data_IF_929996625876
#
_entry.id   IF_929996625876
#
_cell.length_a   1.000
_cell.length_b   1.000
_cell.length_c   1.000
_cell.angle_alpha   90.00
_cell.angle_beta   90.00
_cell.angle_gamma   90.00
#
_symmetry.space_group_name_H-M   'P 1'
#
loop_
_entity.id
_entity.type
_entity.pdbx_description
1 polymer ?
2 non-polymer ?
3 non-polymer ?
4 non-polymer ?
5 water ?
#
# COMPACT_ATOMS: atom_id res chain seq x y z
N UNK A 1 15.08 -13.00 13.12
CA UNK A 1 15.52 -13.15 11.71
C UNK A 1 14.42 -13.85 10.91
N UNK A 2 14.24 -13.38 9.66
CA UNK A 2 13.30 -13.94 8.72
C UNK A 2 13.91 -15.22 8.15
N UNK A 3 13.13 -16.31 8.15
CA UNK A 3 13.60 -17.52 7.52
C UNK A 3 13.04 -17.57 6.11
N UNK A 4 13.93 -17.86 5.13
CA UNK A 4 13.58 -17.90 3.72
C UNK A 4 13.93 -19.26 3.13
N UNK A 5 12.92 -19.87 2.50
CA UNK A 5 13.06 -21.08 1.70
C UNK A 5 12.96 -20.70 0.22
N UNK A 6 14.00 -20.98 -0.56
CA UNK A 6 13.98 -20.72 -1.99
C UNK A 6 13.66 -22.04 -2.70
N UNK A 7 12.83 -21.99 -3.75
CA UNK A 7 12.55 -23.17 -4.54
C UNK A 7 13.85 -23.53 -5.27
N UNK A 8 14.71 -22.53 -5.46
CA UNK A 8 16.01 -22.68 -6.11
C UNK A 8 16.84 -21.45 -5.78
N UNK A 9 18.18 -21.58 -5.56
CA UNK A 9 19.01 -20.42 -5.21
C UNK A 9 18.84 -19.18 -6.09
N UNK A 10 18.46 -19.35 -7.38
CA UNK A 10 18.33 -18.23 -8.29
C UNK A 10 17.10 -17.37 -7.98
N UNK A 11 16.16 -17.89 -7.16
CA UNK A 11 15.01 -17.14 -6.64
C UNK A 11 15.36 -16.17 -5.51
N UNK A 12 16.66 -16.03 -5.23
CA UNK A 12 17.16 -15.22 -4.13
C UNK A 12 16.74 -13.77 -4.34
N UNK A 13 15.97 -13.17 -3.39
CA UNK A 13 15.62 -11.76 -3.52
C UNK A 13 16.87 -10.89 -3.62
N UNK A 14 16.75 -9.80 -4.35
CA UNK A 14 17.80 -8.78 -4.38
C UNK A 14 17.68 -7.93 -3.12
N UNK A 15 18.73 -8.01 -2.31
CA UNK A 15 18.86 -7.28 -1.07
C UNK A 15 19.68 -6.01 -1.33
N UNK A 16 19.21 -4.87 -0.82
CA UNK A 16 19.92 -3.62 -0.95
C UNK A 16 20.83 -3.35 0.25
N UNK A 17 21.11 -2.06 0.52
CA UNK A 17 21.90 -1.65 1.67
C UNK A 17 21.12 -1.92 2.95
N UNK A 18 21.79 -1.68 4.08
CA UNK A 18 21.18 -1.75 5.39
C UNK A 18 19.88 -0.92 5.46
N UNK A 19 19.86 0.24 4.79
CA UNK A 19 18.77 1.20 4.90
C UNK A 19 17.58 0.80 4.03
N UNK A 20 17.72 -0.27 3.25
CA UNK A 20 16.65 -0.64 2.34
C UNK A 20 15.44 -1.17 3.12
N UNK A 21 14.25 -0.62 2.79
CA UNK A 21 13.01 -1.00 3.43
C UNK A 21 12.58 -2.39 2.99
N UNK A 22 12.74 -2.68 1.69
CA UNK A 22 12.28 -3.92 1.12
C UNK A 22 13.35 -4.70 0.37
N UNK A 23 13.09 -6.02 0.17
CA UNK A 23 13.84 -6.86 -0.74
C UNK A 23 13.02 -7.14 -2.01
N UNK A 24 13.73 -7.20 -3.15
CA UNK A 24 13.08 -7.40 -4.43
C UNK A 24 12.89 -8.89 -4.70
N UNK A 25 11.62 -9.26 -4.80
CA UNK A 25 11.20 -10.58 -5.23
C UNK A 25 11.29 -10.68 -6.76
N UNK A 26 11.59 -11.91 -7.20
CA UNK A 26 11.96 -12.17 -8.58
C UNK A 26 10.87 -13.06 -9.18
N UNK A 27 10.66 -12.90 -10.50
CA UNK A 27 9.80 -13.80 -11.26
C UNK A 27 10.44 -15.19 -11.31
N UNK A 28 9.63 -16.22 -11.06
CA UNK A 28 10.00 -17.61 -11.26
C UNK A 28 9.08 -18.22 -12.31
N UNK A 29 9.52 -18.14 -13.58
CA UNK A 29 8.62 -18.32 -14.71
C UNK A 29 8.63 -19.75 -15.23
N UNK A 30 7.66 -20.02 -16.12
CA UNK A 30 7.70 -21.18 -17.00
C UNK A 30 7.66 -20.70 -18.45
N UNK A 31 6.52 -20.86 -19.13
CA UNK A 31 6.43 -20.58 -20.56
C UNK A 31 6.05 -19.12 -20.76
N UNK A 32 4.90 -18.74 -20.18
CA UNK A 32 4.33 -17.42 -20.39
C UNK A 32 5.12 -16.42 -19.53
N UNK A 33 5.63 -15.40 -20.23
CA UNK A 33 6.47 -14.36 -19.68
C UNK A 33 6.07 -13.00 -20.26
N UNK A 34 4.84 -12.89 -20.78
CA UNK A 34 4.40 -11.60 -21.30
C UNK A 34 3.00 -11.31 -20.80
N UNK A 35 2.75 -10.05 -20.45
CA UNK A 35 1.41 -9.67 -20.04
C UNK A 35 0.86 -8.62 -21.01
N UNK A 36 -0.23 -8.96 -21.70
CA UNK A 36 -0.88 -8.06 -22.64
C UNK A 36 -1.69 -7.01 -21.89
N UNK A 37 -2.00 -5.84 -22.50
CA UNK A 37 -2.94 -4.89 -21.90
C UNK A 37 -4.22 -5.56 -21.41
N UNK A 38 -4.63 -5.24 -20.17
CA UNK A 38 -5.87 -5.70 -19.58
C UNK A 38 -5.85 -7.17 -19.17
N UNK A 39 -4.66 -7.78 -19.15
CA UNK A 39 -4.53 -9.18 -18.74
C UNK A 39 -3.64 -9.26 -17.52
N UNK A 40 -3.65 -10.44 -16.88
CA UNK A 40 -2.88 -10.63 -15.68
C UNK A 40 -2.08 -11.92 -15.82
N UNK A 41 -0.98 -12.06 -15.06
CA UNK A 41 -0.18 -13.27 -15.02
C UNK A 41 0.24 -13.50 -13.58
N UNK A 42 -0.11 -14.70 -13.11
CA UNK A 42 0.20 -15.16 -11.77
C UNK A 42 1.66 -15.60 -11.76
N UNK A 43 2.52 -14.86 -11.07
CA UNK A 43 3.95 -15.16 -11.10
C UNK A 43 4.38 -15.67 -9.72
N UNK A 44 4.86 -16.91 -9.69
CA UNK A 44 5.46 -17.45 -8.48
C UNK A 44 6.81 -16.76 -8.30
N UNK A 45 7.16 -16.42 -7.05
CA UNK A 45 8.45 -15.83 -6.75
C UNK A 45 9.51 -16.87 -6.43
N UNK A 46 9.04 -18.08 -6.11
CA UNK A 46 9.90 -19.13 -5.58
C UNK A 46 10.49 -18.79 -4.22
N UNK A 47 9.83 -17.89 -3.48
CA UNK A 47 10.29 -17.50 -2.15
C UNK A 47 9.17 -17.75 -1.15
N UNK A 48 9.42 -18.70 -0.22
CA UNK A 48 8.55 -18.90 0.94
C UNK A 48 9.27 -18.36 2.16
N UNK A 49 8.51 -17.75 3.08
CA UNK A 49 9.11 -17.01 4.18
C UNK A 49 8.41 -17.39 5.48
N UNK A 50 9.23 -17.48 6.54
CA UNK A 50 8.77 -17.57 7.92
C UNK A 50 9.03 -16.23 8.61
N UNK A 51 7.97 -15.43 8.71
CA UNK A 51 8.06 -14.08 9.27
C UNK A 51 7.74 -14.18 10.75
N UNK A 52 8.56 -13.62 11.64
CA UNK A 52 8.28 -13.68 13.09
C UNK A 52 6.89 -13.15 13.43
N UNK A 53 6.32 -13.78 14.45
CA UNK A 53 5.00 -13.39 14.91
C UNK A 53 5.12 -11.95 15.40
N UNK A 54 4.05 -11.19 15.12
CA UNK A 54 3.98 -9.78 15.44
C UNK A 54 4.34 -8.90 14.25
N UNK A 55 4.68 -9.54 13.12
CA UNK A 55 5.01 -8.85 11.89
C UNK A 55 4.26 -9.48 10.72
N UNK A 56 4.33 -8.78 9.58
CA UNK A 56 3.77 -9.30 8.32
C UNK A 56 4.58 -8.72 7.19
N UNK A 57 4.37 -9.31 6.01
CA UNK A 57 5.06 -8.88 4.81
C UNK A 57 4.09 -8.08 3.95
N UNK A 58 4.50 -6.88 3.57
CA UNK A 58 3.78 -6.11 2.59
C UNK A 58 4.50 -6.24 1.26
N UNK A 59 3.76 -6.64 0.21
CA UNK A 59 4.32 -6.85 -1.13
C UNK A 59 3.78 -5.76 -2.05
N UNK A 60 4.66 -4.87 -2.50
CA UNK A 60 4.22 -3.83 -3.41
C UNK A 60 5.13 -3.82 -4.64
N UNK A 61 4.75 -3.14 -5.74
CA UNK A 61 5.64 -3.00 -6.87
C UNK A 61 6.96 -2.32 -6.50
N UNK A 62 8.01 -2.70 -7.22
CA UNK A 62 9.15 -1.81 -7.38
C UNK A 62 8.72 -0.57 -8.15
N UNK A 63 9.44 0.55 -7.96
CA UNK A 63 9.02 1.78 -8.61
C UNK A 63 9.16 1.68 -10.13
N UNK A 64 10.12 0.85 -10.59
CA UNK A 64 10.34 0.56 -11.99
C UNK A 64 9.11 -0.04 -12.67
N UNK A 65 8.19 -0.66 -11.91
CA UNK A 65 6.98 -1.21 -12.52
C UNK A 65 6.04 -0.08 -12.95
N UNK A 66 6.25 1.12 -12.41
CA UNK A 66 5.36 2.22 -12.69
C UNK A 66 5.38 2.58 -14.17
N UNK A 67 6.60 2.77 -14.68
CA UNK A 67 6.88 3.02 -16.09
C UNK A 67 6.22 1.94 -16.95
N UNK A 68 6.12 0.73 -16.44
CA UNK A 68 5.67 -0.42 -17.24
C UNK A 68 4.18 -0.63 -17.09
N UNK A 69 3.54 0.16 -16.22
CA UNK A 69 2.09 0.12 -16.06
C UNK A 69 1.65 -1.26 -15.61
N UNK A 70 2.40 -1.84 -14.64
CA UNK A 70 2.02 -3.08 -14.00
C UNK A 70 1.71 -2.79 -12.52
N UNK A 71 0.58 -3.36 -12.09
CA UNK A 71 0.23 -3.39 -10.68
C UNK A 71 -0.06 -4.83 -10.25
N UNK A 72 -0.01 -5.05 -8.94
CA UNK A 72 -0.57 -6.28 -8.39
C UNK A 72 -2.08 -6.20 -8.49
N UNK A 73 -2.71 -7.28 -9.00
CA UNK A 73 -4.15 -7.29 -9.25
C UNK A 73 -4.91 -6.91 -7.98
N UNK A 74 -4.46 -7.46 -6.83
CA UNK A 74 -5.03 -7.15 -5.53
C UNK A 74 -4.29 -6.02 -4.81
N UNK A 75 -3.58 -5.18 -5.56
CA UNK A 75 -2.98 -3.92 -5.11
C UNK A 75 -1.73 -4.12 -4.25
N UNK A 76 -1.85 -4.90 -3.18
CA UNK A 76 -0.71 -5.17 -2.29
C UNK A 76 -0.92 -6.55 -1.69
N UNK A 77 0.16 -7.33 -1.67
CA UNK A 77 0.19 -8.60 -0.96
C UNK A 77 0.38 -8.37 0.53
N UNK A 78 -0.34 -9.16 1.34
CA UNK A 78 -0.25 -9.15 2.78
C UNK A 78 0.12 -10.56 3.21
N UNK A 79 1.38 -10.76 3.61
CA UNK A 79 1.88 -12.09 3.87
C UNK A 79 1.87 -12.32 5.37
N UNK A 80 0.97 -13.19 5.85
CA UNK A 80 0.85 -13.42 7.28
C UNK A 80 2.05 -14.20 7.82
N UNK A 81 2.32 -14.04 9.11
CA UNK A 81 3.44 -14.69 9.77
C UNK A 81 3.28 -16.22 9.86
N UNK A 82 2.09 -16.75 9.56
CA UNK A 82 1.91 -18.19 9.48
C UNK A 82 1.75 -18.68 8.03
N UNK A 83 1.98 -17.81 7.03
CA UNK A 83 1.87 -18.26 5.65
C UNK A 83 3.15 -18.99 5.26
N UNK A 84 2.99 -20.18 4.67
CA UNK A 84 4.13 -21.03 4.41
C UNK A 84 4.30 -21.32 2.93
N UNK A 85 3.32 -20.98 2.10
CA UNK A 85 3.44 -21.18 0.66
C UNK A 85 4.48 -20.23 0.10
N UNK A 86 4.78 -20.33 -1.21
CA UNK A 86 5.61 -19.31 -1.81
C UNK A 86 4.75 -18.05 -2.01
N UNK A 87 5.42 -16.91 -2.02
CA UNK A 87 4.79 -15.63 -2.31
C UNK A 87 4.49 -15.59 -3.81
N UNK A 88 3.27 -15.17 -4.16
CA UNK A 88 2.84 -14.96 -5.52
C UNK A 88 2.70 -13.47 -5.82
N UNK A 89 2.95 -13.11 -7.08
CA UNK A 89 2.73 -11.77 -7.59
C UNK A 89 1.75 -11.90 -8.74
N UNK A 90 0.52 -11.47 -8.54
CA UNK A 90 -0.46 -11.54 -9.61
C UNK A 90 -0.46 -10.17 -10.28
N UNK A 91 0.28 -10.05 -11.39
CA UNK A 91 0.50 -8.74 -11.96
C UNK A 91 -0.48 -8.50 -13.11
N UNK A 92 -1.12 -7.33 -13.06
CA UNK A 92 -2.06 -6.89 -14.05
C UNK A 92 -1.48 -5.72 -14.83
N UNK A 93 -1.57 -5.80 -16.14
CA UNK A 93 -1.12 -4.76 -17.04
C UNK A 93 -2.23 -3.74 -17.20
N UNK A 94 -2.10 -2.57 -16.57
CA UNK A 94 -3.17 -1.60 -16.71
C UNK A 94 -2.89 -0.65 -17.86
N UNK A 95 -1.73 -0.75 -18.51
CA UNK A 95 -1.33 0.20 -19.55
C UNK A 95 -1.79 -0.24 -20.95
N UNK A 96 -1.11 0.27 -21.97
CA UNK A 96 -1.54 0.11 -23.36
C UNK A 96 -0.57 -0.74 -24.17
N UNK A 97 0.60 -1.11 -23.64
CA UNK A 97 1.43 -2.02 -24.42
C UNK A 97 1.86 -3.23 -23.58
N UNK A 98 2.18 -4.29 -24.32
CA UNK A 98 2.60 -5.55 -23.76
C UNK A 98 3.91 -5.37 -23.02
N UNK A 99 4.04 -6.16 -21.94
CA UNK A 99 5.22 -6.11 -21.10
C UNK A 99 5.78 -7.53 -21.11
N UNK A 100 7.01 -7.65 -21.59
CA UNK A 100 7.69 -8.93 -21.55
C UNK A 100 8.60 -8.94 -20.33
N UNK A 101 8.56 -10.08 -19.62
CA UNK A 101 9.36 -10.22 -18.41
C UNK A 101 10.39 -11.31 -18.61
N UNK A 102 11.59 -11.09 -18.04
CA UNK A 102 12.66 -12.05 -18.09
C UNK A 102 12.63 -12.86 -16.80
N UNK A 103 13.00 -14.14 -16.87
CA UNK A 103 12.98 -14.96 -15.69
C UNK A 103 13.95 -14.38 -14.67
N UNK A 104 13.55 -14.42 -13.39
CA UNK A 104 14.31 -13.93 -12.27
C UNK A 104 14.42 -12.41 -12.23
N UNK A 105 13.71 -11.71 -13.13
CA UNK A 105 13.63 -10.26 -13.08
C UNK A 105 12.97 -9.80 -11.79
N UNK A 106 13.53 -8.72 -11.20
CA UNK A 106 13.02 -8.13 -9.97
C UNK A 106 11.80 -7.27 -10.23
N UNK A 107 10.65 -7.66 -9.65
CA UNK A 107 9.36 -7.06 -9.99
C UNK A 107 8.74 -6.33 -8.81
N UNK A 108 8.57 -7.03 -7.69
CA UNK A 108 7.96 -6.50 -6.49
C UNK A 108 8.95 -6.48 -5.34
N UNK A 109 8.57 -5.73 -4.30
CA UNK A 109 9.29 -5.54 -3.06
C UNK A 109 8.52 -6.16 -1.92
N UNK A 110 9.25 -6.81 -1.02
CA UNK A 110 8.67 -7.32 0.23
C UNK A 110 9.23 -6.50 1.39
N UNK A 111 8.33 -5.86 2.14
CA UNK A 111 8.69 -5.06 3.31
C UNK A 111 8.06 -5.77 4.50
N UNK A 112 8.86 -6.06 5.53
CA UNK A 112 8.31 -6.71 6.70
C UNK A 112 8.07 -5.67 7.79
N UNK A 113 6.82 -5.63 8.29
CA UNK A 113 6.38 -4.56 9.18
C UNK A 113 5.69 -5.15 10.39
N UNK A 114 5.68 -4.42 11.53
CA UNK A 114 4.86 -4.81 12.66
C UNK A 114 3.37 -4.54 12.39
N UNK A 115 2.50 -5.33 13.02
CA UNK A 115 1.07 -5.09 12.98
C UNK A 115 0.48 -5.32 14.36
N UNK A 116 -0.65 -4.67 14.64
CA UNK A 116 -1.32 -4.87 15.92
C UNK A 116 -1.91 -6.28 15.91
N UNK A 117 -1.91 -6.92 17.08
CA UNK A 117 -2.60 -8.19 17.22
C UNK A 117 -4.09 -8.00 16.94
N UNK A 118 -4.59 -8.68 15.91
CA UNK A 118 -5.96 -8.61 15.46
C UNK A 118 -6.89 -9.25 16.48
N UNK A 119 -6.33 -10.02 17.42
CA UNK A 119 -7.11 -10.54 18.53
C UNK A 119 -7.28 -9.50 19.64
N UNK A 120 -6.48 -8.43 19.64
CA UNK A 120 -6.47 -7.47 20.74
C UNK A 120 -7.49 -6.37 20.46
N UNK A 121 -8.79 -6.70 20.59
CA UNK A 121 -9.86 -5.74 20.41
C UNK A 121 -10.97 -5.99 21.42
N UNK A 122 -11.91 -5.03 21.48
CA UNK A 122 -13.15 -5.21 22.23
C UNK A 122 -14.30 -4.60 21.41
N UNK A 123 -15.46 -5.25 21.41
CA UNK A 123 -16.66 -4.70 20.79
C UNK A 123 -17.32 -3.80 21.82
N UNK A 124 -17.71 -2.60 21.39
CA UNK A 124 -18.29 -1.59 22.26
C UNK A 124 -19.52 -1.00 21.57
N UNK A 125 -20.53 -0.69 22.38
CA UNK A 125 -21.75 -0.04 21.92
C UNK A 125 -21.44 1.35 21.40
N UNK A 126 -20.58 2.06 22.12
CA UNK A 126 -20.23 3.43 21.79
C UNK A 126 -18.74 3.60 22.06
N UNK A 127 -18.19 4.72 21.59
CA UNK A 127 -16.76 4.96 21.75
C UNK A 127 -16.49 6.46 21.73
N UNK A 128 -15.35 6.88 22.31
CA UNK A 128 -15.02 8.29 22.39
C UNK A 128 -13.93 8.63 21.37
N UNK B 1 14.24 11.69 14.72
CA UNK B 1 13.40 12.72 14.07
C UNK B 1 13.64 12.69 12.57
N UNK B 2 12.60 13.09 11.80
CA UNK B 2 12.70 13.20 10.35
C UNK B 2 13.29 14.56 9.99
N UNK B 3 14.47 14.54 9.36
CA UNK B 3 15.04 15.78 8.87
C UNK B 3 14.45 16.02 7.49
N UNK B 4 14.00 17.25 7.26
CA UNK B 4 13.34 17.61 6.01
C UNK B 4 14.07 18.80 5.38
N UNK B 5 14.45 18.67 4.09
CA UNK B 5 14.92 19.78 3.30
C UNK B 5 13.89 20.13 2.24
N UNK B 6 13.51 21.41 2.20
CA UNK B 6 12.48 21.92 1.31
C UNK B 6 13.12 22.67 0.17
N UNK B 7 12.71 22.37 -1.06
CA UNK B 7 13.14 23.15 -2.22
C UNK B 7 12.61 24.59 -2.11
N UNK B 8 11.41 24.73 -1.56
CA UNK B 8 10.80 26.04 -1.35
C UNK B 8 9.94 25.95 -0.10
N UNK B 9 9.92 26.98 0.77
CA UNK B 9 9.19 26.90 2.04
C UNK B 9 7.81 26.26 1.90
N UNK B 10 7.12 26.60 0.78
CA UNK B 10 5.74 26.26 0.57
C UNK B 10 5.57 24.76 0.28
N UNK B 11 6.69 24.06 0.02
CA UNK B 11 6.68 22.62 -0.17
C UNK B 11 6.44 21.88 1.14
N UNK B 12 6.56 22.63 2.27
CA UNK B 12 6.33 22.08 3.59
C UNK B 12 5.09 21.19 3.53
N UNK B 13 5.21 19.86 3.78
CA UNK B 13 4.03 19.00 3.91
C UNK B 13 3.04 19.47 4.98
N UNK B 14 1.75 19.24 4.72
CA UNK B 14 0.72 19.54 5.70
C UNK B 14 0.84 18.53 6.84
N UNK B 15 1.04 19.08 8.04
CA UNK B 15 1.10 18.34 9.28
C UNK B 15 -0.27 18.41 9.95
N UNK B 16 -0.89 17.24 10.15
CA UNK B 16 -2.15 17.17 10.85
C UNK B 16 -1.92 17.16 12.36
N UNK B 17 -2.85 16.52 13.07
CA UNK B 17 -2.78 16.45 14.52
C UNK B 17 -1.83 15.32 14.91
N UNK B 18 -1.60 15.22 16.22
CA UNK B 18 -0.96 14.06 16.84
C UNK B 18 -1.50 12.75 16.24
N UNK B 19 -2.76 12.76 15.77
CA UNK B 19 -3.46 11.54 15.41
C UNK B 19 -3.25 11.17 13.94
N UNK B 20 -2.54 12.01 13.20
CA UNK B 20 -2.42 11.86 11.77
C UNK B 20 -1.37 10.80 11.49
N UNK B 21 -1.70 9.82 10.62
CA UNK B 21 -0.78 8.76 10.29
C UNK B 21 0.37 9.34 9.47
N UNK B 22 0.05 10.29 8.61
CA UNK B 22 1.04 10.84 7.70
C UNK B 22 0.89 12.32 7.46
N UNK B 23 1.88 12.88 6.79
CA UNK B 23 1.90 14.26 6.37
C UNK B 23 1.62 14.33 4.86
N UNK B 24 0.90 15.35 4.45
CA UNK B 24 0.41 15.41 3.09
C UNK B 24 1.49 16.02 2.20
N UNK B 25 2.02 15.25 1.24
CA UNK B 25 2.99 15.77 0.29
C UNK B 25 2.27 16.58 -0.80
N UNK B 26 2.98 17.58 -1.34
CA UNK B 26 2.42 18.61 -2.21
C UNK B 26 3.09 18.57 -3.57
N UNK B 27 2.33 18.92 -4.62
CA UNK B 27 2.88 19.08 -5.95
C UNK B 27 3.75 20.33 -5.97
N UNK B 28 4.83 20.26 -6.77
CA UNK B 28 5.75 21.38 -6.91
C UNK B 28 6.06 21.57 -8.39
N UNK B 29 5.25 22.42 -9.03
CA UNK B 29 5.39 22.80 -10.42
C UNK B 29 4.73 24.17 -10.65
N UNK B 30 5.24 24.94 -11.60
CA UNK B 30 4.81 26.31 -11.89
C UNK B 30 3.32 26.41 -12.22
N UNK B 31 2.93 25.88 -13.39
CA UNK B 31 1.60 26.08 -13.95
C UNK B 31 0.73 24.88 -13.61
N UNK B 32 -0.57 24.98 -13.88
CA UNK B 32 -1.46 23.85 -13.67
C UNK B 32 -1.05 22.73 -14.61
N UNK B 33 -1.00 21.50 -14.11
CA UNK B 33 -0.75 20.35 -14.98
C UNK B 33 -2.05 19.56 -15.12
N UNK B 34 -2.26 19.03 -16.32
CA UNK B 34 -3.40 18.17 -16.58
C UNK B 34 -2.90 16.76 -16.94
N UNK B 35 -3.60 15.74 -16.42
CA UNK B 35 -3.22 14.38 -16.71
C UNK B 35 -4.40 13.70 -17.42
N UNK B 36 -4.20 13.37 -18.70
CA UNK B 36 -5.30 12.84 -19.50
C UNK B 36 -5.51 11.37 -19.16
N UNK B 37 -6.73 10.83 -19.43
CA UNK B 37 -6.93 9.39 -19.34
C UNK B 37 -5.77 8.59 -19.94
N UNK B 38 -5.24 7.66 -19.15
CA UNK B 38 -4.24 6.73 -19.63
C UNK B 38 -2.82 7.30 -19.56
N UNK B 39 -2.68 8.51 -19.03
CA UNK B 39 -1.40 9.19 -19.05
C UNK B 39 -0.94 9.41 -17.61
N UNK B 40 0.34 9.72 -17.48
CA UNK B 40 0.98 9.81 -16.19
C UNK B 40 1.90 11.01 -16.21
N UNK B 41 2.19 11.52 -15.02
CA UNK B 41 3.05 12.68 -14.87
C UNK B 41 3.88 12.49 -13.60
N UNK B 42 5.16 12.80 -13.69
CA UNK B 42 6.08 12.63 -12.58
C UNK B 42 6.19 13.93 -11.80
N UNK B 43 5.45 14.03 -10.69
CA UNK B 43 5.33 15.26 -9.92
C UNK B 43 6.44 15.29 -8.87
N UNK B 44 7.25 16.35 -8.88
CA UNK B 44 8.18 16.56 -7.80
C UNK B 44 7.43 17.14 -6.61
N UNK B 45 7.87 16.79 -5.40
CA UNK B 45 7.28 17.33 -4.18
C UNK B 45 8.12 18.47 -3.65
N UNK B 46 9.40 18.52 -4.03
CA UNK B 46 10.33 19.48 -3.45
C UNK B 46 10.66 19.18 -1.99
N UNK B 47 10.29 17.98 -1.53
CA UNK B 47 10.61 17.51 -0.19
C UNK B 47 11.62 16.36 -0.29
N UNK B 48 12.83 16.62 0.18
CA UNK B 48 13.84 15.60 0.47
C UNK B 48 13.85 15.30 1.97
N UNK B 49 13.97 14.03 2.33
CA UNK B 49 13.83 13.62 3.72
C UNK B 49 15.00 12.73 4.09
N UNK B 50 15.36 12.84 5.38
CA UNK B 50 16.26 11.92 6.03
C UNK B 50 15.43 11.18 7.08
N UNK B 51 15.00 9.98 6.71
CA UNK B 51 14.19 9.17 7.59
C UNK B 51 15.15 8.38 8.47
N UNK B 52 14.91 8.34 9.80
CA UNK B 52 15.75 7.58 10.70
C UNK B 52 15.90 6.12 10.27
N UNK B 53 17.10 5.57 10.45
CA UNK B 53 17.38 4.17 10.21
C UNK B 53 16.47 3.28 11.03
N UNK B 54 15.94 2.23 10.42
CA UNK B 54 14.94 1.42 11.10
C UNK B 54 13.55 1.69 10.56
N UNK B 55 13.42 2.78 9.79
CA UNK B 55 12.12 3.31 9.39
C UNK B 55 12.14 3.52 7.89
N UNK B 56 10.95 3.61 7.31
CA UNK B 56 10.84 3.95 5.90
C UNK B 56 9.60 4.79 5.67
N UNK B 57 9.56 5.42 4.48
CA UNK B 57 8.42 6.21 4.05
C UNK B 57 7.49 5.44 3.12
N UNK B 58 6.21 5.37 3.51
CA UNK B 58 5.21 4.82 2.61
C UNK B 58 4.43 5.99 2.02
N UNK B 59 4.42 6.10 0.69
CA UNK B 59 3.73 7.19 0.03
C UNK B 59 2.52 6.59 -0.68
N UNK B 60 1.32 6.95 -0.20
CA UNK B 60 0.07 6.55 -0.82
C UNK B 60 -0.73 7.82 -1.13
N UNK B 61 -1.71 7.74 -2.04
CA UNK B 61 -2.59 8.87 -2.30
C UNK B 61 -3.41 9.33 -1.11
N UNK B 62 -3.79 10.60 -1.16
CA UNK B 62 -4.82 11.09 -0.27
C UNK B 62 -6.13 10.41 -0.62
N UNK B 63 -7.05 10.33 0.35
CA UNK B 63 -8.31 9.68 0.03
C UNK B 63 -9.05 10.47 -1.05
N UNK B 64 -8.78 11.78 -1.14
CA UNK B 64 -9.44 12.65 -2.10
C UNK B 64 -9.05 12.34 -3.54
N UNK B 65 -7.88 11.72 -3.78
CA UNK B 65 -7.52 11.35 -5.14
C UNK B 65 -8.35 10.17 -5.67
N UNK B 66 -9.09 9.50 -4.78
CA UNK B 66 -9.81 8.30 -5.14
C UNK B 66 -10.93 8.61 -6.11
N UNK B 67 -11.68 9.69 -5.81
CA UNK B 67 -12.77 10.14 -6.68
C UNK B 67 -12.21 10.67 -8.00
N UNK B 68 -10.96 11.13 -8.00
CA UNK B 68 -10.40 11.66 -9.22
C UNK B 68 -9.74 10.55 -10.04
N UNK B 69 -9.78 9.31 -9.52
CA UNK B 69 -9.30 8.16 -10.27
C UNK B 69 -7.85 8.32 -10.68
N UNK B 70 -7.02 8.70 -9.70
CA UNK B 70 -5.58 8.87 -9.86
C UNK B 70 -4.88 7.90 -8.90
N UNK B 71 -3.83 7.28 -9.42
CA UNK B 71 -2.99 6.42 -8.60
C UNK B 71 -1.53 6.76 -8.86
N UNK B 72 -0.72 6.27 -7.93
CA UNK B 72 0.71 6.29 -8.14
C UNK B 72 0.96 5.11 -9.08
N UNK B 73 1.71 5.37 -10.15
CA UNK B 73 1.92 4.41 -11.22
C UNK B 73 2.49 3.09 -10.65
N UNK B 74 3.35 3.21 -9.65
CA UNK B 74 3.96 2.08 -8.96
C UNK B 74 3.20 1.72 -7.67
N UNK B 75 1.92 2.13 -7.58
CA UNK B 75 1.01 1.79 -6.50
C UNK B 75 1.32 2.52 -5.18
N UNK B 76 2.51 2.33 -4.61
CA UNK B 76 2.89 3.03 -3.39
C UNK B 76 4.40 3.29 -3.36
N UNK B 77 4.78 4.52 -3.03
CA UNK B 77 6.18 4.88 -2.90
C UNK B 77 6.82 4.24 -1.67
N UNK B 78 8.05 3.76 -1.82
CA UNK B 78 8.76 3.23 -0.68
C UNK B 78 10.02 4.06 -0.54
N UNK B 79 10.09 4.91 0.51
CA UNK B 79 11.24 5.79 0.70
C UNK B 79 12.20 5.16 1.73
N UNK B 80 13.34 4.73 1.24
CA UNK B 80 14.39 4.18 2.08
C UNK B 80 15.03 5.27 2.96
N UNK B 81 15.46 4.84 4.14
CA UNK B 81 16.12 5.72 5.09
C UNK B 81 17.41 6.32 4.50
N UNK B 82 17.96 5.75 3.42
CA UNK B 82 19.15 6.31 2.79
C UNK B 82 18.85 7.11 1.51
N UNK B 83 17.57 7.37 1.17
CA UNK B 83 17.24 8.12 -0.04
C UNK B 83 17.35 9.61 0.27
N UNK B 84 18.10 10.36 -0.55
CA UNK B 84 18.38 11.76 -0.28
C UNK B 84 17.87 12.71 -1.36
N UNK B 85 17.21 12.19 -2.40
CA UNK B 85 16.58 13.03 -3.40
C UNK B 85 15.24 13.56 -2.89
N UNK B 86 14.56 14.38 -3.71
CA UNK B 86 13.23 14.79 -3.34
C UNK B 86 12.29 13.64 -3.67
N UNK B 87 11.24 13.48 -2.88
CA UNK B 87 10.22 12.49 -3.15
C UNK B 87 9.42 12.90 -4.41
N UNK B 88 9.28 11.94 -5.34
CA UNK B 88 8.45 12.08 -6.54
C UNK B 88 7.14 11.32 -6.37
N UNK B 89 6.11 11.83 -7.02
CA UNK B 89 4.80 11.17 -7.07
C UNK B 89 4.50 11.02 -8.56
N UNK B 90 4.63 9.81 -9.07
CA UNK B 90 4.36 9.55 -10.47
C UNK B 90 2.87 9.21 -10.61
N UNK B 91 2.03 10.21 -10.87
CA UNK B 91 0.60 10.01 -10.82
C UNK B 91 0.06 9.57 -12.19
N UNK B 92 -0.78 8.53 -12.16
CA UNK B 92 -1.40 8.00 -13.35
C UNK B 92 -2.92 8.11 -13.24
N UNK B 93 -3.54 8.57 -14.33
CA UNK B 93 -4.98 8.71 -14.46
C UNK B 93 -5.54 7.41 -15.03
N UNK B 94 -6.20 6.63 -14.17
CA UNK B 94 -6.79 5.38 -14.62
C UNK B 94 -8.25 5.57 -15.01
N UNK B 95 -8.79 6.78 -14.86
CA UNK B 95 -10.21 7.03 -15.10
C UNK B 95 -10.48 7.43 -16.54
N UNK B 96 -11.65 8.04 -16.78
CA UNK B 96 -12.09 8.36 -18.14
C UNK B 96 -12.20 9.85 -18.41
N UNK B 97 -11.97 10.72 -17.42
CA UNK B 97 -12.02 12.17 -17.65
C UNK B 97 -10.72 12.82 -17.18
N UNK B 98 -10.42 13.97 -17.80
CA UNK B 98 -9.22 14.74 -17.55
C UNK B 98 -9.21 15.16 -16.08
N UNK B 99 -8.01 15.11 -15.47
CA UNK B 99 -7.81 15.64 -14.14
C UNK B 99 -6.71 16.70 -14.23
N UNK B 100 -6.82 17.71 -13.35
CA UNK B 100 -5.91 18.85 -13.30
C UNK B 100 -5.38 19.02 -11.89
N UNK B 101 -4.09 19.35 -11.76
CA UNK B 101 -3.41 19.47 -10.47
C UNK B 101 -2.76 20.84 -10.42
N UNK B 102 -2.82 21.48 -9.25
CA UNK B 102 -2.36 22.84 -9.11
C UNK B 102 -1.13 22.84 -8.22
N UNK B 103 -0.46 23.99 -8.11
CA UNK B 103 0.78 24.05 -7.37
C UNK B 103 0.49 23.99 -5.87
N UNK B 104 1.39 23.29 -5.15
CA UNK B 104 1.32 23.03 -3.71
C UNK B 104 0.02 22.30 -3.32
N UNK B 105 -0.65 21.64 -4.27
CA UNK B 105 -1.83 20.86 -3.95
C UNK B 105 -1.40 19.60 -3.18
N UNK B 106 -2.07 19.34 -2.06
CA UNK B 106 -1.86 18.13 -1.28
C UNK B 106 -2.39 16.93 -2.06
N UNK B 107 -1.50 15.99 -2.40
CA UNK B 107 -1.84 14.88 -3.27
C UNK B 107 -1.67 13.51 -2.60
N UNK B 108 -0.52 13.28 -1.99
CA UNK B 108 -0.21 12.00 -1.36
C UNK B 108 0.07 12.19 0.13
N UNK B 109 0.01 11.08 0.85
CA UNK B 109 0.39 10.98 2.26
C UNK B 109 1.75 10.29 2.36
N UNK B 110 2.63 10.84 3.21
CA UNK B 110 3.86 10.16 3.58
C UNK B 110 3.67 9.64 4.99
N UNK B 111 3.71 8.32 5.15
CA UNK B 111 3.61 7.69 6.45
C UNK B 111 4.96 7.08 6.75
N UNK B 112 5.46 7.18 7.98
CA UNK B 112 6.79 6.63 8.29
C UNK B 112 6.61 5.50 9.31
N UNK B 113 7.08 4.30 8.94
CA UNK B 113 6.83 3.07 9.67
C UNK B 113 8.14 2.34 9.87
N UNK B 114 8.23 1.50 10.93
CA UNK B 114 9.41 0.68 11.19
C UNK B 114 9.40 -0.44 10.16
N UNK B 115 10.60 -0.85 9.72
CA UNK B 115 10.69 -2.09 8.97
C UNK B 115 11.72 -3.00 9.62
N UNK B 116 11.53 -4.30 9.44
CA UNK B 116 12.52 -5.30 9.78
C UNK B 116 13.73 -5.12 8.86
N UNK B 117 14.92 -5.34 9.40
CA UNK B 117 16.09 -5.22 8.55
C UNK B 117 16.07 -6.30 7.44
N UNK B 118 16.34 -5.88 6.19
CA UNK B 118 16.34 -6.84 5.10
C UNK B 118 17.62 -7.66 5.04
N UNK B 119 18.59 -7.31 5.89
CA UNK B 119 19.82 -8.11 6.02
C UNK B 119 19.67 -9.20 7.09
N UNK B 120 18.56 -9.19 7.84
CA UNK B 120 18.41 -10.08 9.00
C UNK B 120 17.53 -11.25 8.59
N UNK B 121 18.09 -12.10 7.73
CA UNK B 121 17.41 -13.31 7.29
C UNK B 121 18.39 -14.47 7.20
N UNK B 122 17.86 -15.68 7.05
CA UNK B 122 18.67 -16.87 6.81
C UNK B 122 17.99 -17.73 5.73
N UNK B 123 18.76 -18.09 4.68
CA UNK B 123 18.31 -19.06 3.70
C UNK B 123 18.30 -20.43 4.36
N UNK B 124 17.15 -21.11 4.28
CA UNK B 124 16.91 -22.33 5.04
C UNK B 124 16.28 -23.34 4.08
N UNK B 125 16.40 -24.64 4.41
CA UNK B 125 15.89 -25.71 3.56
C UNK B 125 14.42 -25.97 3.84
N UNK B 126 14.00 -25.85 5.10
CA UNK B 126 12.60 -26.08 5.45
C UNK B 126 12.12 -25.02 6.45
N UNK B 127 10.83 -24.66 6.39
CA UNK B 127 10.22 -23.75 7.34
C UNK B 127 9.40 -24.56 8.36
N UNK B 128 9.02 -23.92 9.47
CA UNK B 128 8.20 -24.57 10.48
C UNK B 128 6.77 -24.75 9.97
N UNK B 129 5.85 -25.17 10.84
CA UNK B 129 4.51 -25.58 10.42
C UNK B 129 3.47 -25.00 11.38
N UNK C 1 -5.27 -1.81 23.02
CA UNK C 1 -6.57 -2.42 22.61
C UNK C 1 -7.27 -1.52 21.62
N UNK C 2 -7.61 -2.13 20.48
CA UNK C 2 -8.49 -1.54 19.50
C UNK C 2 -9.92 -1.74 19.99
N UNK C 3 -10.78 -0.74 19.81
CA UNK C 3 -12.18 -1.07 19.99
C UNK C 3 -13.02 -0.72 18.77
N UNK C 4 -14.12 -1.44 18.69
CA UNK C 4 -14.87 -1.58 17.45
C UNK C 4 -16.35 -1.40 17.78
N UNK C 5 -17.00 -0.48 17.05
CA UNK C 5 -18.44 -0.32 17.11
C UNK C 5 -19.06 -0.86 15.83
N UNK C 6 -19.93 -1.87 15.99
CA UNK C 6 -20.59 -2.51 14.87
C UNK C 6 -21.98 -1.90 14.68
N UNK C 7 -22.21 -1.34 13.49
CA UNK C 7 -23.52 -0.88 13.07
C UNK C 7 -24.55 -2.00 13.11
N UNK C 8 -24.09 -3.24 12.97
CA UNK C 8 -24.93 -4.42 12.97
C UNK C 8 -24.00 -5.59 13.28
N UNK C 9 -24.41 -6.57 14.11
CA UNK C 9 -23.52 -7.67 14.48
C UNK C 9 -22.92 -8.47 13.31
N UNK C 10 -23.58 -8.44 12.13
CA UNK C 10 -23.10 -9.20 10.98
C UNK C 10 -21.98 -8.41 10.28
N UNK C 11 -21.80 -7.13 10.63
CA UNK C 11 -20.68 -6.33 10.18
C UNK C 11 -19.37 -6.80 10.81
N UNK C 12 -19.43 -7.66 11.83
CA UNK C 12 -18.23 -8.07 12.56
C UNK C 12 -17.17 -8.51 11.56
N UNK C 13 -15.97 -7.89 11.56
CA UNK C 13 -14.90 -8.34 10.67
C UNK C 13 -14.47 -9.78 10.96
N UNK C 14 -14.16 -10.52 9.90
CA UNK C 14 -13.65 -11.87 10.07
C UNK C 14 -12.27 -11.81 10.72
N UNK C 15 -12.14 -12.40 11.91
CA UNK C 15 -10.86 -12.49 12.60
C UNK C 15 -10.21 -13.83 12.25
N UNK C 16 -8.91 -13.82 11.93
CA UNK C 16 -8.18 -15.03 11.57
C UNK C 16 -7.43 -15.61 12.78
N UNK C 17 -6.35 -16.34 12.50
CA UNK C 17 -5.46 -16.82 13.55
C UNK C 17 -4.84 -15.66 14.32
N UNK C 18 -4.08 -15.98 15.38
CA UNK C 18 -3.27 -14.99 16.08
C UNK C 18 -2.22 -14.38 15.15
N UNK C 19 -1.77 -15.13 14.14
CA UNK C 19 -0.69 -14.69 13.26
C UNK C 19 -1.19 -13.80 12.13
N UNK C 20 -2.50 -13.58 12.03
CA UNK C 20 -3.06 -12.81 10.93
C UNK C 20 -2.62 -11.36 11.04
N UNK C 21 -2.20 -10.79 9.92
CA UNK C 21 -1.87 -9.37 9.90
C UNK C 21 -3.13 -8.51 10.03
N UNK C 22 -4.26 -8.99 9.50
CA UNK C 22 -5.44 -8.18 9.35
C UNK C 22 -6.74 -8.92 9.66
N UNK C 23 -7.81 -8.13 9.73
CA UNK C 23 -9.17 -8.64 9.84
C UNK C 23 -9.91 -8.18 8.61
N UNK C 24 -10.84 -9.01 8.13
CA UNK C 24 -11.51 -8.68 6.87
C UNK C 24 -12.73 -7.83 7.17
N UNK C 25 -12.75 -6.63 6.58
CA UNK C 25 -13.96 -5.81 6.60
C UNK C 25 -14.94 -6.31 5.53
N UNK C 26 -16.22 -6.21 5.89
CA UNK C 26 -17.35 -6.69 5.11
C UNK C 26 -18.13 -5.53 4.51
N UNK C 27 -18.73 -5.74 3.33
CA UNK C 27 -19.66 -4.78 2.74
C UNK C 27 -20.86 -4.62 3.65
N UNK C 28 -21.47 -3.43 3.57
CA UNK C 28 -22.66 -3.11 4.33
C UNK C 28 -23.51 -2.09 3.58
N UNK C 29 -24.68 -2.53 3.09
CA UNK C 29 -25.55 -1.71 2.28
C UNK C 29 -26.96 -2.30 2.30
N UNK C 30 -27.92 -1.61 1.69
CA UNK C 30 -29.31 -2.01 1.74
C UNK C 30 -29.96 -2.00 0.36
N UNK C 31 -29.15 -2.07 -0.69
CA UNK C 31 -29.67 -2.06 -2.04
C UNK C 31 -28.58 -2.69 -2.90
N UNK C 32 -28.78 -2.71 -4.22
CA UNK C 32 -27.80 -3.31 -5.12
C UNK C 32 -26.58 -2.41 -5.28
N UNK C 33 -25.41 -3.01 -5.01
CA UNK C 33 -24.14 -2.37 -5.26
C UNK C 33 -23.45 -3.10 -6.42
N UNK C 34 -23.50 -2.44 -7.57
CA UNK C 34 -23.10 -3.01 -8.85
C UNK C 34 -22.07 -2.04 -9.41
N UNK C 35 -20.80 -2.43 -9.34
CA UNK C 35 -19.75 -1.55 -9.74
C UNK C 35 -19.45 -1.86 -11.19
N UNK C 36 -19.84 -0.93 -12.07
CA UNK C 36 -19.60 -1.06 -13.49
C UNK C 36 -18.12 -0.84 -13.76
N UNK C 37 -17.59 -1.38 -14.90
CA UNK C 37 -16.25 -1.06 -15.37
C UNK C 37 -16.07 0.44 -15.48
N UNK C 38 -14.98 0.95 -14.89
CA UNK C 38 -14.64 2.35 -14.95
C UNK C 38 -15.42 3.19 -13.95
N UNK C 39 -16.18 2.57 -13.02
CA UNK C 39 -16.89 3.33 -12.00
C UNK C 39 -16.43 2.90 -10.61
N UNK C 40 -16.70 3.74 -9.60
CA UNK C 40 -16.40 3.42 -8.21
C UNK C 40 -17.64 3.66 -7.37
N UNK C 41 -17.84 2.81 -6.35
CA UNK C 41 -18.90 2.98 -5.36
C UNK C 41 -18.26 2.91 -3.98
N UNK C 42 -18.61 3.93 -3.16
CA UNK C 42 -18.27 3.99 -1.76
C UNK C 42 -19.10 2.95 -1.00
N UNK C 43 -18.48 1.87 -0.50
CA UNK C 43 -19.16 0.80 0.20
C UNK C 43 -18.84 0.89 1.69
N UNK C 44 -19.87 1.13 2.49
CA UNK C 44 -19.72 1.17 3.93
C UNK C 44 -19.33 -0.21 4.42
N UNK C 45 -18.71 -0.23 5.59
CA UNK C 45 -18.38 -1.47 6.26
C UNK C 45 -19.25 -1.71 7.49
N UNK C 46 -19.82 -0.62 8.04
CA UNK C 46 -20.53 -0.68 9.30
C UNK C 46 -19.60 -0.95 10.48
N UNK C 47 -18.31 -0.70 10.31
CA UNK C 47 -17.34 -0.85 11.39
C UNK C 47 -16.71 0.51 11.64
N UNK C 48 -16.86 1.02 12.88
CA UNK C 48 -16.16 2.21 13.35
C UNK C 48 -15.15 1.80 14.42
N UNK C 49 -13.95 2.39 14.38
CA UNK C 49 -12.88 1.93 15.26
C UNK C 49 -12.27 3.12 16.02
N UNK C 50 -11.84 2.87 17.25
CA UNK C 50 -10.82 3.69 17.88
C UNK C 50 -9.51 2.91 17.80
N UNK C 51 -8.64 3.36 16.90
CA UNK C 51 -7.31 2.81 16.76
C UNK C 51 -6.44 3.65 17.69
N UNK C 52 -5.64 3.02 18.58
CA UNK C 52 -4.92 3.79 19.59
C UNK C 52 -3.91 4.69 18.89
N UNK C 53 -3.66 5.80 19.56
CA UNK C 53 -2.77 6.83 19.05
C UNK C 53 -1.37 6.25 18.95
N UNK C 54 -0.66 6.68 17.89
CA UNK C 54 0.61 6.08 17.55
C UNK C 54 0.44 5.00 16.47
N UNK C 55 -0.81 4.63 16.19
CA UNK C 55 -1.11 3.64 15.19
C UNK C 55 -2.13 4.20 14.18
N UNK C 56 -2.31 3.43 13.10
CA UNK C 56 -3.32 3.75 12.10
C UNK C 56 -3.77 2.49 11.37
N UNK C 57 -4.87 2.63 10.64
CA UNK C 57 -5.52 1.52 9.98
C UNK C 57 -5.20 1.59 8.50
N UNK C 58 -4.55 0.54 7.99
CA UNK C 58 -4.35 0.41 6.56
C UNK C 58 -5.40 -0.53 5.99
N UNK C 59 -6.07 -0.08 4.93
CA UNK C 59 -7.15 -0.82 4.32
C UNK C 59 -6.73 -1.11 2.89
N UNK C 60 -6.64 -2.40 2.57
CA UNK C 60 -6.24 -2.84 1.25
C UNK C 60 -7.18 -3.95 0.80
N UNK C 61 -7.32 -4.20 -0.52
CA UNK C 61 -8.12 -5.32 -1.01
C UNK C 61 -7.61 -6.66 -0.48
N UNK C 62 -8.56 -7.54 -0.18
CA UNK C 62 -8.32 -8.95 -0.02
C UNK C 62 -7.73 -9.47 -1.32
N UNK C 63 -6.93 -10.53 -1.24
CA UNK C 63 -6.27 -11.08 -2.41
C UNK C 63 -7.31 -11.58 -3.41
N UNK C 64 -8.47 -12.06 -2.93
CA UNK C 64 -9.57 -12.45 -3.79
C UNK C 64 -10.06 -11.34 -4.71
N UNK C 65 -9.79 -10.07 -4.41
CA UNK C 65 -10.30 -8.98 -5.24
C UNK C 65 -9.49 -8.80 -6.52
N UNK C 66 -8.31 -9.41 -6.60
CA UNK C 66 -7.52 -9.35 -7.81
C UNK C 66 -8.21 -9.96 -9.02
N UNK C 67 -8.70 -11.20 -8.89
CA UNK C 67 -9.47 -11.81 -9.95
C UNK C 67 -10.76 -11.02 -10.22
N UNK C 68 -11.29 -10.24 -9.26
CA UNK C 68 -12.49 -9.44 -9.51
C UNK C 68 -12.18 -8.07 -10.11
N UNK C 69 -10.90 -7.73 -10.26
CA UNK C 69 -10.45 -6.44 -10.77
C UNK C 69 -11.14 -5.29 -10.05
N UNK C 70 -11.18 -5.38 -8.72
CA UNK C 70 -11.57 -4.28 -7.85
C UNK C 70 -10.33 -3.79 -7.13
N UNK C 71 -10.20 -2.46 -7.06
CA UNK C 71 -9.24 -1.81 -6.21
C UNK C 71 -9.95 -0.73 -5.41
N UNK C 72 -9.31 -0.33 -4.31
CA UNK C 72 -9.73 0.85 -3.59
C UNK C 72 -9.36 2.03 -4.48
N UNK C 73 -10.31 2.98 -4.64
CA UNK C 73 -10.12 4.08 -5.58
C UNK C 73 -8.84 4.83 -5.24
N UNK C 74 -8.61 5.08 -3.93
CA UNK C 74 -7.48 5.84 -3.42
C UNK C 74 -6.29 4.93 -3.10
N UNK C 75 -6.34 3.69 -3.59
CA UNK C 75 -5.27 2.69 -3.54
C UNK C 75 -5.25 1.96 -2.20
N UNK C 76 -5.14 2.73 -1.12
CA UNK C 76 -5.15 2.15 0.20
C UNK C 76 -5.77 3.16 1.16
N UNK C 77 -6.73 2.72 1.99
CA UNK C 77 -7.29 3.56 3.02
C UNK C 77 -6.28 3.79 4.15
N UNK C 78 -6.29 4.99 4.74
CA UNK C 78 -5.46 5.31 5.88
C UNK C 78 -6.37 5.84 6.98
N UNK C 79 -6.64 5.00 7.98
CA UNK C 79 -7.56 5.38 9.05
C UNK C 79 -6.76 5.96 10.21
N UNK C 80 -6.93 7.26 10.44
CA UNK C 80 -6.23 7.91 11.53
C UNK C 80 -6.82 7.49 12.87
N UNK C 81 -6.00 7.66 13.91
CA UNK C 81 -6.37 7.28 15.28
C UNK C 81 -7.46 8.17 15.87
N UNK C 82 -7.82 9.27 15.20
CA UNK C 82 -8.91 10.10 15.69
C UNK C 82 -10.16 9.93 14.83
N UNK C 83 -10.13 9.02 13.83
CA UNK C 83 -11.27 8.87 12.95
C UNK C 83 -12.34 8.01 13.63
N UNK C 84 -13.58 8.51 13.56
CA UNK C 84 -14.69 7.95 14.33
C UNK C 84 -15.89 7.58 13.46
N UNK C 85 -15.89 7.88 12.16
CA UNK C 85 -16.95 7.38 11.31
C UNK C 85 -16.76 5.87 11.11
N UNK C 86 -17.67 5.23 10.39
CA UNK C 86 -17.44 3.89 9.92
C UNK C 86 -16.42 3.94 8.78
N UNK C 87 -15.58 2.92 8.69
CA UNK C 87 -14.66 2.82 7.58
C UNK C 87 -15.48 2.59 6.32
N UNK C 88 -15.10 3.28 5.24
CA UNK C 88 -15.69 3.13 3.92
C UNK C 88 -14.67 2.54 2.99
N UNK C 89 -15.13 1.75 2.02
CA UNK C 89 -14.27 1.17 1.02
C UNK C 89 -14.75 1.72 -0.32
N UNK C 90 -14.03 2.69 -0.89
CA UNK C 90 -14.36 3.24 -2.19
C UNK C 90 -13.80 2.31 -3.26
N UNK C 91 -14.65 1.40 -3.76
CA UNK C 91 -14.17 0.33 -4.62
C UNK C 91 -14.41 0.67 -6.08
N UNK C 92 -13.35 0.59 -6.88
CA UNK C 92 -13.37 0.89 -8.29
C UNK C 92 -13.14 -0.38 -9.12
N UNK C 93 -13.89 -0.49 -10.22
CA UNK C 93 -13.85 -1.65 -11.09
C UNK C 93 -12.95 -1.29 -12.26
N UNK C 94 -11.71 -1.81 -12.22
CA UNK C 94 -10.73 -1.51 -13.26
C UNK C 94 -10.82 -2.56 -14.35
N UNK C 95 -11.75 -3.52 -14.20
CA UNK C 95 -11.94 -4.61 -15.13
C UNK C 95 -12.93 -4.25 -16.23
N UNK C 96 -13.36 -5.28 -16.97
CA UNK C 96 -14.14 -5.06 -18.18
C UNK C 96 -15.61 -5.45 -18.02
N UNK C 97 -15.98 -6.11 -16.90
CA UNK C 97 -17.34 -6.58 -16.68
C UNK C 97 -17.88 -6.15 -15.30
N UNK C 98 -19.20 -6.23 -15.12
CA UNK C 98 -19.86 -5.85 -13.88
C UNK C 98 -19.36 -6.67 -12.68
N UNK C 99 -19.22 -5.97 -11.56
CA UNK C 99 -18.96 -6.56 -10.26
C UNK C 99 -20.16 -6.28 -9.36
N UNK C 100 -20.75 -7.34 -8.80
CA UNK C 100 -21.87 -7.23 -7.88
C UNK C 100 -21.39 -7.68 -6.50
N UNK C 101 -21.85 -6.95 -5.48
CA UNK C 101 -21.45 -7.24 -4.11
C UNK C 101 -22.61 -7.87 -3.38
N UNK C 102 -22.29 -8.82 -2.51
CA UNK C 102 -23.23 -9.43 -1.62
C UNK C 102 -23.07 -8.76 -0.26
N UNK C 103 -24.17 -8.46 0.43
CA UNK C 103 -24.08 -7.78 1.73
C UNK C 103 -23.31 -8.71 2.67
N UNK C 104 -22.37 -8.11 3.40
CA UNK C 104 -21.55 -8.76 4.41
C UNK C 104 -20.40 -9.61 3.85
N UNK C 105 -20.21 -9.64 2.52
CA UNK C 105 -19.10 -10.40 1.99
C UNK C 105 -17.81 -9.66 2.37
N UNK C 106 -16.75 -10.44 2.62
CA UNK C 106 -15.50 -9.87 3.09
C UNK C 106 -14.76 -9.35 1.87
N UNK C 107 -14.32 -8.09 1.92
CA UNK C 107 -13.82 -7.41 0.74
C UNK C 107 -12.38 -6.90 0.91
N UNK C 108 -12.12 -6.18 2.02
CA UNK C 108 -10.84 -5.58 2.32
C UNK C 108 -10.27 -6.07 3.63
N UNK C 109 -8.94 -6.04 3.74
CA UNK C 109 -8.24 -6.26 4.99
C UNK C 109 -7.96 -4.92 5.67
N UNK C 110 -8.15 -4.91 7.01
CA UNK C 110 -7.68 -3.85 7.88
C UNK C 110 -6.50 -4.35 8.68
N UNK C 111 -5.37 -3.69 8.49
CA UNK C 111 -4.15 -3.98 9.22
C UNK C 111 -3.82 -2.73 10.00
N UNK C 112 -3.55 -2.87 11.29
CA UNK C 112 -3.24 -1.71 12.12
C UNK C 112 -1.72 -1.68 12.31
N UNK C 113 -1.14 -0.52 11.96
CA UNK C 113 0.28 -0.34 11.85
C UNK C 113 0.71 0.83 12.73
N UNK C 114 1.97 0.82 13.22
CA UNK C 114 2.51 1.94 13.96
C UNK C 114 3.05 2.95 12.96
N UNK C 115 3.04 4.23 13.35
CA UNK C 115 3.61 5.29 12.54
C UNK C 115 4.42 6.23 13.41
N UNK C 116 5.51 6.73 12.81
CA UNK C 116 6.29 7.80 13.39
C UNK C 116 5.38 9.00 13.58
N UNK C 117 5.67 9.77 14.64
CA UNK C 117 4.92 11.00 14.88
C UNK C 117 5.20 12.00 13.77
N UNK C 118 4.17 12.55 13.16
CA UNK C 118 4.35 13.45 12.03
C UNK C 118 4.78 14.83 12.55
N UNK C 119 4.72 15.01 13.88
CA UNK C 119 5.21 16.21 14.52
C UNK C 119 6.72 16.11 14.72
N UNK C 120 7.31 14.91 14.67
CA UNK C 120 8.71 14.77 15.05
C UNK C 120 9.62 14.94 13.83
N UNK C 121 9.82 16.18 13.41
CA UNK C 121 10.63 16.48 12.24
C UNK C 121 11.39 17.78 12.52
N UNK C 122 12.43 18.08 11.73
CA UNK C 122 13.03 19.41 11.73
C UNK C 122 13.39 19.80 10.29
N UNK C 123 13.13 21.06 9.89
CA UNK C 123 13.55 21.57 8.60
C UNK C 123 15.04 21.88 8.64
N UNK C 124 15.78 21.52 7.57
CA UNK C 124 17.21 21.80 7.50
C UNK C 124 17.54 22.29 6.09
N UNK C 125 18.75 22.84 5.94
CA UNK C 125 19.26 23.32 4.67
C UNK C 125 19.90 22.18 3.88
N UNK C 126 20.53 21.26 4.62
CA UNK C 126 21.32 20.23 3.98
C UNK C 126 21.01 18.88 4.63
N UNK C 127 20.79 17.85 3.80
CA UNK C 127 20.63 16.49 4.31
C UNK C 127 22.00 15.86 4.47
N UNK C 128 22.13 14.97 5.47
CA UNK C 128 23.34 14.19 5.68
C UNK C 128 23.57 13.32 4.44
N UNK C 129 24.84 13.23 4.04
CA UNK C 129 25.28 12.57 2.81
C UNK C 129 25.18 11.06 2.97
N UNK C 130 24.74 10.36 1.91
CA UNK C 130 24.86 8.92 1.86
C UNK C 130 25.37 8.46 0.48
N UNK C 131 25.51 9.40 -0.47
CA UNK C 131 26.02 9.10 -1.82
C UNK C 131 26.41 7.62 -1.90
X LIG D 1 19.60 -8.10 -11.02
X LIG D 1 20.56 -8.45 -12.03
X LIG D 1 19.12 -6.76 -11.27
X LIG D 1 18.50 -9.02 -11.08
X LIG D 1 20.19 -8.16 -9.73
X LIG E 1 12.95 0.08 -7.28
X LIG E 1 13.85 1.16 -7.00
X LIG E 1 11.91 0.04 -6.22
X LIG E 1 12.37 0.29 -8.61
X LIG E 1 13.67 -1.16 -7.29
X LIG F 1 1.14 -14.86 -2.02
X LIG G 1 -7.33 13.61 2.87
X LIG G 1 -7.89 13.24 1.61
X LIG G 1 -6.88 12.42 3.66
X LIG G 1 -6.73 11.28 2.82
X LIG G 1 -7.80 12.08 4.80
X LIG G 1 -7.72 10.69 5.09
X LIG H 1 -3.75 23.74 2.11
X LIG H 1 -3.60 23.00 0.88
X LIG H 1 -4.15 25.08 1.77
X LIG H 1 -4.78 23.14 2.93
X LIG H 1 -2.51 23.76 2.83
X LIG I 1 -8.00 -14.13 0.49
X LIG I 1 -8.93 -13.34 -0.25
X LIG I 1 -7.70 -13.53 1.85
X LIG I 1 -6.42 -13.93 2.33
X LIG I 1 -7.65 -12.03 1.81
X LIG I 1 -6.39 -11.61 1.33
X LIG J 1 -19.75 -10.04 -10.21
X LIG J 1 -20.93 -9.59 -10.88
X LIG J 1 -19.71 -11.55 -10.03
X LIG J 1 -20.96 -12.04 -9.55
X LIG J 1 -18.59 -11.97 -9.10
X LIG J 1 -17.37 -12.18 -9.80
X LIG K 1 -17.49 -15.58 5.83
X LIG K 1 -16.33 -16.22 5.29
X LIG K 1 -17.85 -14.43 5.04
X LIG K 1 -18.58 -16.50 5.80
X LIG K 1 -17.23 -15.20 7.20
#
# INVERSE_FOLDING_TARGET
>A
MIKIKLTHPDCMPKIGSEDAAGMDLRAFFNDLRAIAPGKSLMIDTGVAVEIPRGWFGLVVPRSSLGKRHLMIANTAGVIDSDYRGTIKMNLYNYGSEMQTLENFERLCQLVVLPHYSTHNFKIVDELEETIRGEGGFGSSGSK
>B
MIKIKLTHPDCMPKIGSEDAAGMDLRAFFNDLRAIAPGKSLMIDTGVAVEIPRGWFGLVVPRSSLGKRHLMIANTAGVIDSDYRGTIKMNLYNYGSEMQTLENFERLCQLVVLPHYSTHNFKIVDELEETIRGEGGFGSSGSK
>C
MIKIKLTHPDCMPKIGSEDAAGMDLRAFFNDLRAIAPGKSLMIDTGVAVEIPRGWFGLVVPRSSLGKRHLMIANTAGVIDSDYRGTIKMNLYNYGSEMQTLENFERLCQLVVLPHYSTHNFKIVDELEETIRGEGGFGSSGSK
>D hetero
1 SO4 S O1 O2 O3 O4
>E hetero
1 SO4 S O1 O2 O3 O4
>F hetero
1 CL CL
>G hetero
1 GOL C1 O1 C2 O2 C3 O3
>H hetero
1 SO4 S O1 O2 O3 O4
>I hetero
1 GOL C1 O1 C2 O2 C3 O3
>J hetero
1 GOL C1 O1 C2 O2 C3 O3
>K hetero
1 SO4 S O1 O2 O3 O4
#
